data_IF_987194348904
#
_entry.id   IF_987194348904
#
_cell.length_a   1.000
_cell.length_b   1.000
_cell.length_c   1.000
_cell.angle_alpha   90.00
_cell.angle_beta   90.00
_cell.angle_gamma   90.00
#
_symmetry.space_group_name_H-M   'P 1'
#
loop_
_entity.id
_entity.type
_entity.pdbx_description
1 polymer ?
#
# COMPACT_ATOMS: atom_id res chain seq x y z
N UNK A 1 5.76 13.85 -7.99
CA UNK A 1 4.85 13.11 -7.52
C UNK A 1 4.43 11.93 -8.34
N UNK A 2 5.12 10.52 -7.86
CA UNK A 2 4.99 9.82 -8.24
C UNK A 2 3.40 8.91 -8.96
N UNK A 3 3.56 8.72 -10.30
CA UNK A 3 2.59 8.22 -10.83
C UNK A 3 1.87 7.38 -10.45
N UNK A 4 0.55 7.07 -10.42
CA UNK A 4 -0.59 5.72 -9.82
C UNK A 4 0.18 4.58 -10.36
N UNK A 5 0.32 4.51 -11.97
CA UNK A 5 0.73 3.32 -12.53
C UNK A 5 2.40 2.69 -11.42
N UNK A 6 3.25 3.45 -11.68
CA UNK A 6 4.72 3.71 -10.98
C UNK A 6 4.14 2.71 -9.55
N UNK A 7 3.32 3.80 -8.77
CA UNK A 7 3.07 3.04 -7.26
C UNK A 7 2.57 1.98 -7.38
N UNK A 8 1.54 2.03 -8.18
CA UNK A 8 0.48 0.04 -8.27
C UNK A 8 1.84 -0.55 -8.64
N UNK A 9 2.90 -1.09 -9.72
CA UNK A 9 3.57 -1.59 -9.95
C UNK A 9 4.44 -1.48 -8.92
N UNK A 10 4.96 -1.02 -8.02
CA UNK A 10 6.14 -0.96 -6.84
C UNK A 10 5.55 -1.79 -5.84
N UNK A 11 4.33 -1.29 -5.65
CA UNK A 11 3.59 -1.74 -4.60
C UNK A 11 3.00 -3.46 -4.66
N UNK A 12 2.74 -3.28 -5.85
CA UNK A 12 2.13 -5.07 -6.14
C UNK A 12 3.58 -6.08 -6.28
N UNK A 13 4.79 -5.24 -6.50
CA UNK A 13 5.92 -6.11 -6.68
C UNK A 13 6.91 -6.14 -5.07
N UNK A 14 6.08 -5.36 -4.24
CA UNK A 14 6.92 -5.28 -2.82
C UNK A 14 6.63 -6.94 -2.33
N UNK A 15 5.47 -7.11 -2.15
CA UNK A 15 5.67 -9.11 -1.44
C UNK A 15 4.84 -9.67 -2.55
N UNK A 16 5.23 -10.86 -3.04
CA UNK A 16 4.34 -11.83 -3.47
C UNK A 16 3.29 -12.12 -2.73
N UNK A 17 2.32 -12.68 -4.00
CA UNK A 17 0.54 -13.23 -2.97
C UNK A 17 0.01 -11.56 -2.40
N UNK A 18 0.24 -10.18 -2.14
CA UNK A 18 -0.48 -9.26 -1.71
C UNK A 18 -0.58 -8.26 -2.72
N UNK A 19 -1.81 -7.82 -3.03
CA UNK A 19 -2.69 -6.81 -4.42
C UNK A 19 -2.85 -5.77 -3.50
N UNK A 20 -1.97 -4.33 -4.39
CA UNK A 20 -2.77 -2.91 -3.75
C UNK A 20 -4.04 -2.69 -5.10
N UNK A 21 -5.13 -2.75 -4.95
CA UNK A 21 -5.71 -2.20 -5.50
C UNK A 21 -5.61 -0.66 -6.41
N UNK A 22 -6.60 -0.27 -6.98
CA UNK A 22 -6.63 1.22 -7.32
C UNK A 22 -6.59 2.37 -6.04
N UNK A 23 -7.62 2.20 -5.25
CA UNK A 23 -7.92 3.24 -3.76
C UNK A 23 -7.01 3.23 -3.16
N UNK A 24 -5.92 2.01 -2.79
CA UNK A 24 -4.90 1.91 -2.27
C UNK A 24 -4.06 2.64 -2.64
N UNK A 25 -3.66 2.26 -4.02
CA UNK A 25 -2.84 3.28 -4.75
C UNK A 25 -3.09 4.45 -4.70
N UNK A 26 -4.24 5.42 -5.25
CA UNK A 26 -4.19 6.54 -5.02
C UNK A 26 -4.22 6.87 -3.93
N UNK A 27 -4.12 6.54 -2.47
CA UNK A 27 -3.89 6.80 -0.91
C UNK A 27 -2.70 6.68 -0.68
N UNK A 28 -1.48 6.06 -1.61
CA UNK A 28 -0.70 5.81 -1.76
C UNK A 28 0.32 7.19 -2.86
N UNK A 29 -0.43 7.66 -3.83
CA UNK A 29 0.04 8.80 -4.28
C UNK A 29 -0.04 9.77 -3.65
N UNK A 30 -0.79 10.04 -2.67
CA UNK A 30 -1.10 11.27 -1.35
C UNK A 30 0.49 11.38 -0.43
N UNK A 31 1.48 10.04 -0.36
CA UNK A 31 2.26 9.56 0.80
C UNK A 31 3.53 10.51 -0.35
N UNK A 32 4.40 11.04 0.25
CA UNK A 32 5.59 10.94 -0.25
C UNK A 32 6.46 10.36 -0.66
N UNK A 33 7.15 10.23 -1.56
CA UNK A 33 8.36 9.38 -1.94
C UNK A 33 9.23 8.71 -1.20
N UNK A 34 9.84 10.07 -0.30
CA UNK A 34 10.42 8.99 1.09
C UNK A 34 9.86 8.37 1.94
N UNK A 35 8.69 8.43 2.08
CA UNK A 35 7.35 7.75 2.84
C UNK A 35 7.26 6.57 2.88
N UNK A 36 7.29 6.50 0.94
CA UNK A 36 6.51 5.78 0.21
C UNK A 36 6.36 3.79 0.28
N UNK A 37 7.79 3.44 0.60
CA UNK A 37 8.43 2.28 0.80
C UNK A 37 8.11 1.98 2.23
N UNK A 38 8.37 3.05 3.48
CA UNK A 38 7.87 2.19 4.36
C UNK A 38 6.01 2.31 4.58
N UNK A 39 5.68 2.58 3.67
CA UNK A 39 4.01 3.25 3.88
C UNK A 39 3.98 1.43 3.29
N UNK A 40 4.48 1.23 2.46
CA UNK A 40 4.23 0.07 1.45
C UNK A 40 4.35 -1.35 2.63
N UNK A 41 5.73 -1.57 3.04
CA UNK A 41 6.28 -2.40 3.76
C UNK A 41 5.22 -2.72 4.69
N UNK A 42 4.76 -1.40 5.65
CA UNK A 42 3.95 -1.75 6.84
C UNK A 42 2.52 -2.24 6.68
N UNK A 43 2.01 -1.75 5.04
CA UNK A 43 0.62 -2.38 4.75
C UNK A 43 0.83 -3.68 4.21
N UNK A 44 1.79 -3.81 3.29
CA UNK A 44 1.90 -5.71 3.30
C UNK A 44 2.34 -6.78 4.36
N UNK A 45 2.88 -6.00 6.02
CA UNK A 45 3.54 -6.80 6.54
C UNK A 45 1.93 -6.91 7.53
N UNK A 46 0.91 -5.60 7.77
CA UNK A 46 0.04 -5.65 8.33
C UNK A 46 -1.08 -6.89 7.54
N UNK A 47 -1.09 -6.63 6.13
CA UNK A 47 -1.76 -7.51 5.35
C UNK A 47 -1.35 -9.01 5.64
N UNK A 48 -0.21 -9.52 5.72
CA UNK A 48 0.47 -10.79 5.84
C UNK A 48 -0.06 -10.66 7.18
N UNK A 49 -0.32 -10.11 8.10
CA UNK A 49 -0.53 -10.33 9.71
C UNK A 49 -2.00 -10.56 9.98
N UNK A 50 -2.55 -10.46 9.07
CA UNK A 50 -3.93 -10.47 8.85
C UNK A 50 -4.50 -11.67 8.09
N UNK A 51 -3.34 -12.25 6.95
CA UNK A 51 -3.84 -12.89 6.41
C UNK A 51 -5.00 -12.51 5.04
N UNK A 52 -4.77 -11.24 5.05
CA UNK A 52 -5.20 -10.46 3.55
C UNK A 52 -4.60 -10.62 2.74
N UNK A 53 -4.87 -10.93 1.38
CA UNK A 53 -4.22 -10.79 -0.25
C UNK A 53 -4.20 -10.02 -0.70
N UNK A 54 -5.59 -9.04 -0.75
CA UNK A 54 -5.82 -7.56 -1.04
C UNK A 54 -5.81 -6.32 -0.71
N UNK A 55 -4.92 -5.31 -0.50
CA UNK A 55 -5.27 -4.51 0.75
C UNK A 55 -5.51 -3.02 -0.67
N UNK A 56 -7.06 -2.70 0.24
CA UNK A 56 -7.84 -1.11 -0.06
C UNK A 56 -7.25 -0.13 0.50
N UNK A 57 -8.26 1.05 0.14
CA UNK A 57 -8.45 1.84 0.97
C UNK A 57 -8.86 1.46 2.43
N UNK A 58 -9.91 1.02 2.46
CA UNK A 58 -10.58 0.75 3.44
C UNK A 58 -9.33 -0.13 4.74
N UNK A 59 -8.88 -1.06 4.38
CA UNK A 59 -7.07 -1.76 5.51
C UNK A 59 -6.64 -0.58 5.37
N UNK A 60 -5.81 0.29 4.18
CA UNK A 60 -5.06 1.18 4.50
C UNK A 60 -5.35 2.22 5.48
N UNK A 61 -6.95 2.75 5.86
CA UNK A 61 -7.23 3.48 6.47
C UNK A 61 -7.32 3.09 8.04
N UNK A 62 -7.76 1.66 8.37
CA UNK A 62 -7.96 0.83 9.50
C UNK A 62 -6.45 0.93 10.24
N UNK A 63 -5.00 0.59 9.20
CA UNK A 63 -4.32 -0.03 9.46
C UNK A 63 -3.13 1.62 9.49
N UNK A 64 -3.53 2.74 9.19
CA UNK A 64 -2.76 3.33 9.01
C UNK A 64 -2.72 4.34 10.13
N UNK A 65 -0.79 4.70 10.55
CA UNK A 65 -0.18 4.71 11.82
C UNK A 65 -0.86 6.29 12.59
N UNK A 66 -1.48 7.23 11.00
CA UNK A 66 -1.45 8.73 11.73
C UNK A 66 -2.86 8.64 11.67
N UNK A 67 -3.91 7.62 11.80
CA UNK A 67 -5.39 8.64 12.11
C UNK A 67 -5.99 9.17 10.92
#
# INVERSE_FOLDING_TARGET
>A
MADLDTIKEKANSAVEGISFNDCACETLTKVPDFALDMAIDHMTNAAQEQGVDTICCDFMEANNPMG
#
